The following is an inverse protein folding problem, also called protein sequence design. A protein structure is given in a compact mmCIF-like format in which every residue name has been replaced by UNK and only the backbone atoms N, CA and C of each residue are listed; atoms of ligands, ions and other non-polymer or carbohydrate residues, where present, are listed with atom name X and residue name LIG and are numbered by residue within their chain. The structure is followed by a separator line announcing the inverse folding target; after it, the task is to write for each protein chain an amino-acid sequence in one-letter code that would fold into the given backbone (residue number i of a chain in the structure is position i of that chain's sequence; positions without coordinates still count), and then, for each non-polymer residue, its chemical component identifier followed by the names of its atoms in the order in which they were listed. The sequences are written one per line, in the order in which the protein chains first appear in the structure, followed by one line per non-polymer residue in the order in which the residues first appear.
data_IF_945956642359
#
_entry.id   IF_945956642359
#
_cell.length_a   1.000
_cell.length_b   1.000
_cell.length_c   1.000
_cell.angle_alpha   90.00
_cell.angle_beta   90.00
_cell.angle_gamma   90.00
#
_symmetry.space_group_name_H-M   'P 1'
#
loop_
_entity.id
_entity.type
_entity.pdbx_description
1 polymer ?
#
# COMPACT_ATOMS: atom_id res chain seq x y z
N UNK A 1 -8.89 26.42 14.66
CA UNK A 1 -7.88 26.43 13.97
C UNK A 1 -8.70 26.10 12.92
N UNK A 2 -9.14 26.49 11.40
CA UNK A 2 -9.08 25.85 10.32
C UNK A 2 -7.66 25.41 9.62
N UNK A 3 -7.70 24.11 9.78
CA UNK A 3 -6.79 23.26 8.97
C UNK A 3 -6.61 23.48 7.42
N UNK A 4 -5.79 23.34 6.94
CA UNK A 4 -6.02 23.81 5.38
C UNK A 4 -5.40 22.21 5.03
N UNK A 5 -6.01 21.70 4.60
CA UNK A 5 -6.14 20.31 4.23
C UNK A 5 -6.14 20.26 2.37
N UNK A 6 -4.58 19.61 2.01
CA UNK A 6 -4.24 19.36 1.15
C UNK A 6 -4.70 18.23 0.30
N UNK A 7 -5.50 18.31 -1.01
CA UNK A 7 -5.79 17.55 -2.15
C UNK A 7 -4.97 16.19 -2.01
N UNK A 8 -3.71 16.12 -2.03
CA UNK A 8 -3.02 15.12 -1.88
C UNK A 8 -2.49 14.55 -0.65
N UNK A 9 -3.31 14.74 0.42
CA UNK A 9 -3.59 14.30 1.96
C UNK A 9 -4.58 13.76 2.33
N UNK A 10 -5.75 14.22 0.77
CA UNK A 10 -7.13 13.24 0.64
C UNK A 10 -6.92 12.30 -0.03
N UNK A 11 -6.03 12.30 -1.09
CA UNK A 11 -5.89 10.86 -2.00
C UNK A 11 -4.77 10.05 -1.52
N UNK A 12 -3.70 10.71 -0.48
CA UNK A 12 -2.96 9.63 0.47
C UNK A 12 -4.31 8.70 1.13
N UNK A 13 -5.27 9.14 2.13
CA UNK A 13 -6.22 9.03 2.73
C UNK A 13 -7.09 7.76 2.31
N UNK A 14 -7.50 8.30 0.63
CA UNK A 14 -8.25 7.18 0.00
C UNK A 14 -7.30 6.18 0.05
N UNK A 15 -6.58 6.26 -0.48
CA UNK A 15 -5.98 4.69 -0.96
C UNK A 15 -5.49 3.73 0.07
N UNK A 16 -4.84 4.72 1.53
CA UNK A 16 -4.88 3.94 2.56
C UNK A 16 -5.98 3.41 2.98
N UNK A 17 -7.39 4.17 2.77
CA UNK A 17 -8.42 3.27 3.19
C UNK A 17 -8.76 2.25 2.33
N UNK A 18 -8.25 2.07 1.08
CA UNK A 18 -8.60 1.51 0.12
C UNK A 18 -7.85 -0.05 0.24
N UNK A 19 -6.69 0.29 1.20
CA UNK A 19 -5.78 -1.01 1.58
C UNK A 19 -6.12 -0.82 2.46
N UNK A 20 -6.70 -0.52 3.92
CA UNK A 20 -7.19 -1.25 4.65
C UNK A 20 -8.64 -2.13 4.83
N UNK A 21 -9.46 -1.63 3.92
CA UNK A 21 -10.03 -2.23 3.47
C UNK A 21 -9.85 -3.42 2.89
N UNK A 22 -8.95 -3.94 1.83
CA UNK A 22 -8.57 -5.21 1.07
C UNK A 22 -7.78 -5.70 2.63
N UNK A 23 -7.13 -4.90 2.95
CA UNK A 23 -6.57 -6.44 4.24
C UNK A 23 -7.88 -7.23 4.91
N UNK A 24 -8.75 -6.28 5.30
CA UNK A 24 -10.03 -6.99 6.21
C UNK A 24 -10.34 -7.54 5.45
N UNK A 25 -10.65 -7.70 4.06
CA UNK A 25 -11.63 -8.21 3.46
C UNK A 25 -11.35 -9.54 2.38
N UNK A 26 -10.01 -9.37 2.04
CA UNK A 26 -9.46 -10.40 1.14
C UNK A 26 -9.09 -11.55 1.09
N UNK A 27 -9.62 -11.84 2.65
CA UNK A 27 -9.09 -13.56 2.96
C UNK A 27 -10.37 -13.76 3.82
N UNK A 28 -11.48 -13.09 3.99
CA UNK A 28 -12.39 -12.95 4.57
C UNK A 28 -13.68 -12.97 4.38
N UNK A 29 -14.20 -12.34 3.12
CA UNK A 29 -15.16 -12.20 2.29
C UNK A 29 -15.19 -12.61 0.94
N UNK A 30 -15.80 -14.13 0.44
CA UNK A 30 -15.93 -14.10 -0.83
C UNK A 30 -16.42 -12.91 -1.84
N UNK A 31 -15.43 -12.77 -2.42
CA UNK A 31 -15.62 -11.44 -4.00
C UNK A 31 -16.30 -12.16 -5.14
N UNK A 32 -16.63 -13.09 -5.31
CA UNK A 32 -17.25 -13.85 -6.37
C UNK A 32 -14.89 -14.43 -6.82
N UNK A 33 -15.10 -14.14 -8.40
CA UNK A 33 -13.66 -14.51 -8.80
C UNK A 33 -12.46 -13.66 -8.69
N UNK A 34 -12.66 -13.00 -7.97
CA UNK A 34 -11.43 -11.98 -7.19
C UNK A 34 -10.72 -12.69 -6.15
N UNK A 35 -11.32 -13.55 -5.41
CA UNK A 35 -10.44 -14.33 -4.60
C UNK A 35 -11.46 -15.50 -4.09
N UNK A 36 -10.57 -16.63 -3.62
CA UNK A 36 -10.96 -18.02 -3.09
C UNK A 36 -10.77 -18.30 -1.61
N UNK A 37 -11.44 -17.51 -0.59
CA UNK A 37 -11.45 -17.96 0.55
C UNK A 37 -11.65 -19.30 1.13
N UNK A 38 -11.97 -20.01 0.71
CA UNK A 38 -12.23 -21.45 1.10
C UNK A 38 -10.80 -21.77 0.88
N UNK A 39 -10.06 -21.78 -0.83
CA UNK A 39 -8.36 -22.23 -0.63
C UNK A 39 -7.63 -21.43 0.28
N UNK A 40 -7.78 -20.57 0.59
CA UNK A 40 -6.80 -19.51 2.02
C UNK A 40 -7.12 -20.57 2.96
N UNK A 41 -8.48 -20.78 3.81
CA UNK A 41 -8.62 -21.43 4.87
C UNK A 41 -8.32 -22.87 4.58
N UNK A 42 -7.87 -23.18 3.86
CA UNK A 42 -7.54 -25.24 3.63
C UNK A 42 -6.16 -24.90 3.90
N UNK A 43 -5.71 -23.63 3.29
CA UNK A 43 -3.98 -23.68 3.24
C UNK A 43 -3.48 -22.75 5.17
N UNK A 44 -4.35 -21.72 5.57
CA UNK A 44 -4.11 -21.91 6.17
C UNK A 44 -5.19 -21.83 7.85
N UNK A 45 -4.32 -21.94 8.87
CA UNK A 45 -5.31 -21.74 10.38
C UNK A 45 -6.03 -20.44 10.58
N UNK A 46 -7.24 -20.39 11.01
CA UNK A 46 -8.04 -19.66 11.21
C UNK A 46 -6.67 -18.45 12.09
N UNK A 47 -6.39 -19.21 13.27
CA UNK A 47 -5.52 -18.47 13.83
C UNK A 47 -4.15 -17.57 13.25
N UNK A 48 -3.66 -18.36 12.29
CA UNK A 48 -2.69 -17.54 11.43
C UNK A 48 -3.20 -16.82 10.53
N UNK A 49 -4.52 -16.70 10.11
CA UNK A 49 -4.97 -15.81 8.92
C UNK A 49 -5.80 -14.55 10.24
N UNK A 50 -6.24 -14.67 11.02
CA UNK A 50 -6.51 -13.37 12.33
C UNK A 50 -4.88 -12.66 12.67
N UNK A 51 -4.16 -13.71 13.05
CA UNK A 51 -2.60 -13.13 13.02
C UNK A 51 -2.85 -11.94 11.73
N UNK A 52 -2.55 -12.63 10.69
CA UNK A 52 -1.32 -11.91 9.44
C UNK A 52 -2.43 -10.89 9.24
N UNK A 53 -4.19 -10.69 9.06
CA UNK A 53 -4.83 -9.97 9.06
C UNK A 53 -4.22 -8.55 10.14
N UNK A 54 -4.41 -9.12 11.42
CA UNK A 54 -3.64 -7.82 12.40
C UNK A 54 -2.82 -7.18 12.49
N UNK A 55 -2.07 -7.95 11.89
CA UNK A 55 -0.39 -7.52 11.81
C UNK A 55 -0.41 -6.83 10.76
N UNK A 56 -1.18 -7.08 9.46
CA UNK A 56 -1.40 -5.57 8.49
C UNK A 56 -2.18 -5.06 8.51
N UNK A 57 -3.32 -4.97 8.99
CA UNK A 57 -4.31 -3.72 9.45
C UNK A 57 -3.59 -2.61 10.49
N UNK A 58 -3.28 -3.29 11.68
CA UNK A 58 -2.56 -2.23 12.29
C UNK A 58 -1.63 -1.70 11.92
N UNK A 59 -0.44 -1.92 11.03
CA UNK A 59 0.46 -1.40 10.39
C UNK A 59 -0.04 -0.43 9.35
N UNK A 60 -1.16 -0.29 8.72
CA UNK A 60 -1.99 0.38 7.79
C UNK A 60 -2.43 1.25 8.67
N UNK A 61 -3.36 1.50 9.92
CA UNK A 61 -3.35 1.78 10.71
C UNK A 61 -2.59 3.29 11.28
N UNK A 62 -1.44 2.81 11.63
CA UNK A 62 -0.12 3.27 12.27
C UNK A 62 -0.18 4.46 10.91
N UNK A 63 0.05 4.52 9.89
CA UNK A 63 0.19 5.26 9.12
C UNK A 63 -0.60 6.46 8.90
N UNK A 64 -2.04 5.44 8.82
CA UNK A 64 -3.10 6.51 8.35
C UNK A 64 -3.07 7.61 10.12
N UNK A 65 -3.20 6.93 11.04
CA UNK A 65 -3.09 7.92 11.92
C UNK A 65 -2.08 8.87 12.32
N UNK A 66 -1.12 8.68 11.84
CA UNK A 66 0.16 9.78 11.98
C UNK A 66 -0.36 10.28 10.38
N UNK A 67 -0.85 9.82 9.58
CA UNK A 67 -1.21 10.72 8.28
C UNK A 67 -2.11 12.24 9.00
N UNK A 68 -3.41 11.57 9.85
CA UNK A 68 -4.60 12.18 10.21
C UNK A 68 -3.98 13.34 11.18
N UNK A 69 -3.02 12.50 11.75
CA UNK A 69 -2.76 13.94 13.39
C UNK A 69 -1.89 14.61 12.29
N UNK A 70 -1.37 15.06 11.58
CA UNK A 70 -0.63 15.83 10.78
C UNK A 70 -0.81 16.22 9.26
N UNK A 71 -2.21 16.06 9.48
CA UNK A 71 -2.78 16.41 7.87
C UNK A 71 -3.39 17.60 8.47
N UNK A 72 -2.66 18.62 7.24
CA UNK A 72 -3.18 20.17 7.07
C UNK A 72 -1.83 20.88 7.99
N UNK A 73 -1.27 20.68 8.84
CA UNK A 73 0.04 20.56 9.50
C UNK A 73 1.62 20.56 8.77
N UNK A 74 2.45 20.91 9.26
CA UNK A 74 4.03 20.63 8.61
C UNK A 74 4.16 19.67 9.29
N UNK A 75 4.87 18.61 8.61
CA UNK A 75 5.12 16.90 8.62
C UNK A 75 6.55 16.98 9.63
N UNK A 76 6.89 17.03 11.25
CA UNK A 76 8.26 16.51 10.83
C UNK A 76 8.98 16.08 10.11
N UNK A 77 10.34 15.87 10.12
CA UNK A 77 11.21 15.15 8.90
C UNK A 77 11.06 13.32 9.19
N UNK A 78 10.79 13.28 10.69
CA UNK A 78 11.09 11.73 11.24
C UNK A 78 9.22 10.87 10.82
N UNK A 79 8.42 12.16 10.41
CA UNK A 79 7.18 11.42 10.23
C UNK A 79 7.36 11.32 8.54
N UNK A 80 7.86 11.92 8.06
CA UNK A 80 7.94 11.69 6.32
C UNK A 80 9.25 10.47 6.38
N UNK A 81 9.59 10.56 6.69
CA UNK A 81 10.79 9.32 6.93
C UNK A 81 9.91 8.09 7.25
N UNK A 82 9.15 7.98 8.42
CA UNK A 82 8.44 7.25 8.92
C UNK A 82 7.32 6.51 7.68
N UNK A 83 6.35 7.30 7.07
CA UNK A 83 5.51 7.24 6.21
C UNK A 83 6.05 6.86 5.03
N UNK A 84 7.20 7.14 4.49
CA UNK A 84 8.35 6.93 3.14
C UNK A 84 8.27 5.22 2.98
N UNK A 85 9.07 5.32 4.60
CA UNK A 85 10.21 3.82 4.74
C UNK A 85 9.49 2.52 4.86
N UNK A 86 8.34 2.95 5.72
CA UNK A 86 6.95 2.02 5.99
C UNK A 86 6.42 1.14 4.94
N UNK A 87 5.95 2.30 3.97
CA UNK A 87 5.17 2.26 2.83
C UNK A 87 6.24 1.61 2.11
N UNK A 88 7.32 1.62 1.69
CA UNK A 88 8.24 1.19 0.37
C UNK A 88 8.77 -0.21 1.28
N UNK A 89 8.99 -0.58 3.06
CA UNK A 89 9.31 -1.73 2.93
C UNK A 89 8.13 -2.55 2.34
N UNK A 90 6.47 -2.14 2.85
CA UNK A 90 5.35 -3.00 2.48
C UNK A 90 5.88 -3.34 0.77
N UNK A 91 6.08 -2.75 -0.11
CA UNK A 91 6.12 -2.75 -1.70
C UNK A 91 7.27 -3.29 -1.98
N UNK A 92 8.40 -3.47 -1.26
CA UNK A 92 9.71 -4.42 -1.79
C UNK A 92 9.15 -5.61 -1.21
N UNK A 93 8.41 -6.33 0.26
CA UNK A 93 7.63 -6.74 0.00
C UNK A 93 7.13 -7.60 -1.11
N UNK A 94 5.72 -6.96 -1.38
CA UNK A 94 5.40 -7.70 -2.47
C UNK A 94 5.62 -7.53 -3.98
N UNK A 95 6.88 -6.98 -3.84
CA UNK A 95 7.77 -7.41 -5.18
C UNK A 95 8.48 -8.48 -5.30
N UNK A 96 8.89 -8.99 -4.32
CA UNK A 96 9.69 -9.75 -3.66
C UNK A 96 8.94 -11.48 -3.60
N UNK A 97 7.38 -11.05 -3.29
CA UNK A 97 6.54 -11.52 -3.10
C UNK A 97 6.09 -12.74 -4.47
N UNK A 98 5.38 -11.38 -5.30
CA UNK A 98 4.29 -11.50 -6.39
C UNK A 98 5.56 -11.59 -7.93
N UNK A 99 6.04 -9.86 -7.75
CA UNK A 99 6.72 -9.60 -9.41
C UNK A 99 7.69 -10.19 -9.65
N UNK A 100 8.63 -10.94 -9.01
CA UNK A 100 9.86 -11.47 -8.87
C UNK A 100 10.11 -12.28 -9.08
N UNK A 101 8.88 -13.20 -8.68
CA UNK A 101 8.44 -15.04 -9.46
C UNK A 101 7.91 -14.83 -10.68
N UNK A 102 6.95 -13.40 -10.38
CA UNK A 102 6.35 -13.43 -11.87
C UNK A 102 7.19 -13.19 -13.38
N UNK A 103 8.11 -12.04 -13.45
CA UNK A 103 8.85 -11.97 -13.99
C UNK A 103 10.20 -12.54 -14.45
N UNK A 104 11.06 -13.09 -13.41
CA UNK A 104 12.45 -13.12 -13.22
C UNK A 104 12.30 -15.31 -13.13
N UNK A 105 10.93 -15.44 -12.74
CA UNK A 105 11.05 -16.97 -12.22
C UNK A 105 12.09 -17.55 -10.29
N UNK A 106 12.10 -16.30 -10.02
CA UNK A 106 13.09 -16.75 -9.13
C UNK A 106 12.49 -17.29 -7.82
N UNK A 107 12.49 -18.27 -7.25
CA UNK A 107 12.11 -18.53 -6.41
C UNK A 107 10.38 -19.16 -6.53
N UNK A 108 9.98 -19.32 -8.02
CA UNK A 108 8.44 -19.62 -8.48
C UNK A 108 8.49 -20.94 -7.99
N UNK A 109 9.26 -21.68 -8.79
CA UNK A 109 9.48 -23.55 -8.35
C UNK A 109 9.03 -24.22 -6.71
N UNK A 110 9.01 -22.83 -5.82
CA UNK A 110 8.89 -23.09 -4.46
C UNK A 110 7.36 -22.68 -3.90
N UNK A 111 6.94 -22.21 -5.35
CA UNK A 111 5.82 -20.61 -4.51
C UNK A 111 4.93 -21.28 -5.66
N UNK A 112 4.57 -22.01 -6.75
CA UNK A 112 4.07 -22.46 -7.94
C UNK A 112 2.96 -23.02 -7.36
N UNK A 113 3.03 -24.44 -6.52
CA UNK A 113 2.20 -25.36 -5.94
C UNK A 113 0.91 -24.19 -4.86
N UNK A 114 1.47 -24.11 -3.89
CA UNK A 114 1.04 -23.05 -2.72
C UNK A 114 -0.13 -22.13 -3.81
N UNK A 115 0.64 -21.55 -4.28
CA UNK A 115 0.00 -20.12 -5.46
C UNK A 115 -1.20 -20.79 -5.87
N UNK A 116 -0.95 -21.67 -6.60
CA UNK A 116 -2.24 -22.58 -7.15
C UNK A 116 -3.34 -22.96 -6.71
N UNK A 117 -2.57 -23.55 -5.31
CA UNK A 117 -3.86 -23.94 -4.28
C UNK A 117 -4.74 -22.81 -3.96
N UNK A 118 -3.64 -21.73 -3.39
CA UNK A 118 -4.60 -20.34 -3.05
C UNK A 118 -5.21 -19.43 -3.99
N UNK A 119 -5.01 -19.69 -5.11
CA UNK A 119 -5.45 -18.09 -6.22
C UNK A 119 -5.70 -18.79 -7.64
N UNK A 120 -4.83 -20.12 -7.82
CA UNK A 120 -5.50 -20.88 -9.24
C UNK A 120 -6.86 -20.48 -9.90
N UNK A 121 -7.90 -20.13 -9.05
CA UNK A 121 -9.32 -20.35 -9.09
C UNK A 121 -9.38 -18.70 -9.34
N UNK A 122 -8.55 -17.56 -8.94
CA UNK A 122 -8.78 -16.39 -8.97
C UNK A 122 -8.77 -15.90 -10.35
N UNK A 123 -9.62 -14.39 -10.53
CA UNK A 123 -9.46 -13.96 -11.54
C UNK A 123 -8.22 -13.16 -11.76
N UNK A 124 -6.85 -13.34 -12.82
CA UNK A 124 -5.76 -12.46 -13.15
C UNK A 124 -6.60 -12.42 -14.91
N UNK A 125 -6.54 -10.61 -15.11
CA UNK A 125 -5.97 -10.83 -16.37
C UNK A 125 -4.52 -10.81 -16.94
N UNK A 126 -3.90 -10.90 -15.95
CA UNK A 126 -2.35 -10.74 -16.74
C UNK A 126 -2.27 -12.16 -17.42
N UNK A 127 -1.17 -12.60 -18.23
CA UNK A 127 -0.93 -13.89 -18.76
C UNK A 127 -0.22 -14.81 -17.82
N UNK A 128 -0.25 -16.00 -16.98
CA UNK A 128 0.72 -16.94 -16.68
C UNK A 128 1.75 -16.92 -16.69
N UNK A 129 2.73 -16.43 -16.20
CA UNK A 129 4.51 -16.31 -16.62
C UNK A 129 4.76 -17.01 -15.27
N UNK A 130 6.09 -18.18 -15.53
CA UNK A 130 6.82 -18.96 -14.35
C UNK A 130 6.01 -19.83 -13.97
N UNK A 131 4.62 -20.14 -13.73
CA UNK A 131 3.74 -21.48 -13.40
C UNK A 131 2.78 -20.11 -12.32
N UNK A 132 2.68 -18.44 -12.42
CA UNK A 132 2.00 -17.97 -11.59
C UNK A 132 1.63 -16.54 -12.82
N UNK A 133 0.51 -16.01 -11.52
CA UNK A 133 -0.04 -14.27 -12.28
C UNK A 133 -0.47 -13.33 -11.10
N UNK A 134 -0.02 -12.31 -10.73
CA UNK A 134 -0.95 -11.67 -9.79
C UNK A 134 -2.24 -11.26 -9.91
N UNK A 135 -3.19 -11.78 -9.49
CA UNK A 135 -4.41 -12.00 -9.38
C UNK A 135 -5.18 -10.34 -9.12
N UNK A 136 -5.94 -10.36 -9.80
CA UNK A 136 -6.46 -9.22 -10.42
C UNK A 136 -6.75 -8.29 -9.32
N UNK A 137 -7.20 -8.44 -7.61
CA UNK A 137 -7.52 -7.92 -6.93
C UNK A 137 -5.82 -7.72 -5.94
N UNK A 138 -4.98 -8.41 -6.12
CA UNK A 138 -3.56 -8.04 -5.64
C UNK A 138 -2.90 -7.07 -6.12
N UNK A 139 -3.34 -7.14 -8.07
CA UNK A 139 -2.55 -6.16 -8.28
C UNK A 139 -3.02 -4.72 -8.59
N UNK A 140 -4.45 -4.77 -8.09
CA UNK A 140 -4.99 -3.56 -7.52
C UNK A 140 -4.50 -2.75 -6.34
N UNK A 141 -4.35 -3.35 -5.45
CA UNK A 141 -3.84 -3.64 -3.97
C UNK A 141 -2.33 -3.20 -4.47
N UNK A 142 -1.33 -3.25 -5.39
CA UNK A 142 0.03 -3.17 -5.14
C UNK A 142 0.32 -2.24 -6.11
N UNK A 143 -0.45 -1.51 -7.13
CA UNK A 143 -0.58 -0.43 -7.54
C UNK A 143 -1.00 0.70 -6.72
N UNK A 144 -2.22 0.46 -6.07
CA UNK A 144 -2.78 1.13 -4.78
C UNK A 144 -2.08 1.87 -3.84
N UNK A 145 -0.34 0.67 -3.39
CA UNK A 145 0.13 1.09 -2.76
C UNK A 145 1.81 2.14 -3.47
N UNK A 146 1.91 1.73 -4.70
CA UNK A 146 2.82 2.74 -5.35
C UNK A 146 2.40 3.57 -5.28
N UNK A 147 0.94 3.83 -5.69
CA UNK A 147 -0.04 5.41 -6.14
C UNK A 147 0.53 5.97 -4.57
N UNK A 148 0.10 5.34 -3.56
CA UNK A 148 0.55 5.93 -2.00
C UNK A 148 2.00 6.64 -1.83
N UNK A 149 2.64 5.45 -2.03
CA UNK A 149 4.25 6.10 -2.23
C UNK A 149 4.73 7.30 -3.13
N UNK A 150 4.42 7.39 -3.98
CA UNK A 150 4.52 8.45 -4.70
C UNK A 150 3.87 9.86 -4.11
N UNK A 151 2.42 9.34 -3.65
CA UNK A 151 1.75 10.98 -3.06
C UNK A 151 2.26 11.42 -1.58
N UNK A 152 2.99 10.23 -1.25
CA UNK A 152 3.83 10.37 0.29
C UNK A 152 5.21 10.64 -0.04
N UNK A 153 5.66 11.16 -0.95
CA UNK A 153 7.19 11.64 -1.49
C UNK A 153 6.79 12.77 -2.14
N UNK A 154 5.61 12.88 -3.00
CA UNK A 154 5.55 14.16 -2.94
C UNK A 154 5.15 15.45 -2.05
N UNK A 155 3.95 14.74 -0.98
CA UNK A 155 4.19 15.68 0.06
C UNK A 155 5.26 16.08 0.94
N UNK A 156 6.22 14.91 1.29
CA UNK A 156 7.36 15.05 1.62
C UNK A 156 8.36 15.83 1.36
N UNK A 157 8.30 16.88 -0.28
CA UNK A 157 8.99 17.85 -1.07
C UNK A 157 8.20 18.82 -0.97
N UNK A 158 7.20 18.39 -1.22
CA UNK A 158 5.73 19.75 -1.82
C UNK A 158 5.90 20.84 -0.63
N UNK A 159 5.81 20.25 0.85
CA UNK A 159 5.69 20.80 1.83
C UNK A 159 6.83 22.21 2.40
N UNK A 160 8.16 21.72 2.06
CA UNK A 160 9.40 22.40 2.01
C UNK A 160 9.33 23.78 0.94
N UNK A 161 8.85 23.60 -0.19
CA UNK A 161 8.66 24.59 -1.11
C UNK A 161 8.15 26.01 -1.14
N UNK A 162 6.69 25.76 -0.12
CA UNK A 162 6.17 27.09 0.48
C UNK A 162 6.84 28.06 1.01
N UNK A 163 7.68 27.95 1.88
CA UNK A 163 8.52 28.42 2.85
C UNK A 163 9.85 29.50 1.76
N UNK A 164 10.08 28.97 0.35
CA UNK A 164 11.05 29.61 -0.01
C UNK A 164 10.50 31.08 -1.01
N UNK A 165 9.05 30.66 -1.51
CA UNK A 165 8.54 31.79 -1.97
C UNK A 165 7.85 32.59 -1.37
N UNK A 166 7.25 32.64 0.24
CA UNK A 166 6.88 33.30 0.68
C UNK A 166 7.69 34.48 1.42
N UNK A 167 9.38 33.73 1.76
CA UNK A 167 10.15 34.66 2.39
C UNK A 167 11.60 35.03 1.01
N UNK A 168 11.35 34.78 -0.02
CA UNK A 168 11.63 35.87 -0.90
C UNK A 168 10.87 36.85 -1.53
N UNK A 169 9.77 36.77 -1.56
CA UNK A 169 8.43 37.98 -1.94
C UNK A 169 8.25 38.89 -0.94
N UNK A 170 8.32 38.31 0.46
CA UNK A 170 9.37 39.19 1.56
C UNK A 170 10.02 40.32 1.28
N UNK A 171 11.12 39.43 0.97
CA UNK A 171 12.74 40.22 1.11
C UNK A 171 12.62 40.83 -0.14
N UNK A 172 11.92 40.75 -1.39
CA UNK A 172 11.95 41.42 -2.46
C UNK A 172 11.25 43.10 -2.57
N UNK A 173 9.99 43.16 -1.42
CA UNK A 173 9.27 44.17 -1.34
C UNK A 173 9.74 45.14 -0.06
N UNK A 174 11.06 44.65 0.69
CA UNK A 174 11.64 46.04 1.25
C UNK A 174 12.87 46.14 1.46
N UNK A 175 13.42 46.12 -0.18
CA UNK A 175 14.38 46.94 -0.61
C UNK A 175 14.16 47.56 -1.60
#
# INVERSE_FOLDING_TARGET
MKRDIHISEKLLLSGLSFILLFMIVQDWIPLGSLNDVQAIREEHSFNELVTVTLINVVQIIIIMGLLITFMGKRYPIWIKLWLIIHQVCIFVGVLISWWVPYFLGYGAEQKVERYNQMFGDTHSFLPIMNGIAPNTLHFLFHITLLFCIIVTIYISFSSSRKKWYYNNDFSENIN
#
